data_IF_188232760758
#
_entry.id   IF_188232760758
#
_cell.length_a   1.000
_cell.length_b   1.000
_cell.length_c   1.000
_cell.angle_alpha   90.00
_cell.angle_beta   90.00
_cell.angle_gamma   90.00
#
_symmetry.space_group_name_H-M   'P 1'
#
loop_
_entity.id
_entity.type
_entity.pdbx_description
1 polymer ?
#
# COMPACT_ATOMS: atom_id res chain seq x y z
N UNK A 1 -68.25 -44.16 -27.32
CA UNK A 1 -68.91 -43.17 -28.35
C UNK A 1 -67.77 -42.47 -28.92
N UNK A 2 -67.64 -42.43 -30.14
CA UNK A 2 -66.83 -41.98 -31.63
C UNK A 2 -65.46 -41.97 -30.77
N UNK A 3 -64.99 -42.98 -31.93
CA UNK A 3 -64.01 -42.55 -33.14
C UNK A 3 -62.91 -41.63 -33.01
N UNK A 4 -61.65 -41.78 -34.12
CA UNK A 4 -61.22 -42.18 -35.24
C UNK A 4 -59.85 -42.83 -35.20
N UNK A 5 -59.10 -43.99 -35.28
CA UNK A 5 -58.79 -44.77 -36.91
C UNK A 5 -57.63 -44.11 -37.16
N UNK A 6 -56.96 -45.18 -37.82
CA UNK A 6 -56.07 -45.06 -38.71
C UNK A 6 -54.31 -44.59 -38.50
N UNK A 7 -53.34 -46.26 -37.81
CA UNK A 7 -52.54 -46.88 -38.64
C UNK A 7 -51.99 -46.24 -40.17
N UNK A 8 -50.62 -46.62 -40.54
CA UNK A 8 -49.40 -46.64 -40.21
C UNK A 8 -48.73 -46.35 -40.86
N UNK A 9 -47.36 -46.65 -41.12
CA UNK A 9 -46.04 -46.69 -42.18
C UNK A 9 -45.15 -44.92 -42.29
N UNK A 10 -44.51 -44.61 -42.15
CA UNK A 10 -43.38 -44.60 -42.77
C UNK A 10 -41.91 -44.02 -42.58
N UNK A 11 -40.51 -45.06 -42.65
CA UNK A 11 -39.29 -44.92 -42.24
C UNK A 11 -38.93 -43.88 -42.61
N UNK A 12 -37.87 -42.94 -41.72
CA UNK A 12 -37.38 -42.54 -41.55
C UNK A 12 -36.03 -43.04 -40.94
N UNK A 13 -34.85 -43.16 -41.49
CA UNK A 13 -33.57 -43.63 -40.80
C UNK A 13 -33.18 -42.29 -40.63
N UNK A 14 -33.12 -41.84 -38.99
CA UNK A 14 -32.40 -40.69 -38.44
C UNK A 14 -30.73 -41.20 -38.19
N UNK A 15 -29.79 -41.59 -39.28
CA UNK A 15 -28.70 -41.68 -38.07
C UNK A 15 -28.16 -40.03 -38.82
N UNK A 16 -27.95 -39.42 -37.46
CA UNK A 16 -27.35 -38.26 -36.83
C UNK A 16 -26.35 -38.80 -36.75
N UNK A 17 -25.18 -38.84 -36.98
CA UNK A 17 -23.57 -38.58 -36.90
C UNK A 17 -23.82 -37.66 -35.45
N UNK A 18 -23.34 -38.87 -34.27
CA UNK A 18 -22.19 -38.47 -33.37
C UNK A 18 -20.61 -38.32 -33.93
N UNK A 19 -20.84 -36.26 -34.45
CA UNK A 19 -19.45 -36.09 -34.26
C UNK A 19 -19.26 -35.65 -32.97
N UNK A 20 -18.40 -36.69 -32.53
CA UNK A 20 -17.03 -36.12 -31.70
C UNK A 20 -16.77 -34.74 -32.14
N UNK A 21 -16.82 -33.81 -31.90
CA UNK A 21 -16.30 -32.42 -31.47
C UNK A 21 -14.97 -32.65 -30.94
N UNK A 22 -14.09 -33.14 -30.85
CA UNK A 22 -12.53 -32.68 -30.54
C UNK A 22 -12.48 -31.43 -31.12
N UNK A 23 -12.97 -30.63 -30.18
CA UNK A 23 -12.40 -29.50 -29.50
C UNK A 23 -11.28 -29.57 -29.43
N UNK A 24 -10.32 -29.38 -30.09
CA UNK A 24 -8.92 -28.78 -29.75
C UNK A 24 -8.30 -28.19 -28.78
N UNK A 25 -8.30 -28.93 -27.74
CA UNK A 25 -7.89 -27.42 -26.53
C UNK A 25 -6.60 -26.95 -26.62
N UNK A 26 -6.55 -25.96 -27.40
CA UNK A 26 -5.31 -25.25 -27.43
C UNK A 26 -5.19 -24.90 -26.26
N UNK A 27 -4.05 -25.57 -25.35
CA UNK A 27 -3.69 -25.57 -23.93
C UNK A 27 -2.74 -24.00 -24.70
N UNK A 28 -2.36 -23.06 -23.85
CA UNK A 28 -2.70 -21.69 -24.08
C UNK A 28 -0.61 -21.99 -24.12
N UNK A 29 -0.24 -21.29 -25.31
CA UNK A 29 1.42 -21.43 -25.86
C UNK A 29 1.63 -20.43 -24.15
N UNK A 30 3.01 -20.96 -23.72
CA UNK A 30 3.53 -21.16 -22.41
C UNK A 30 3.94 -18.91 -22.88
N UNK A 31 4.03 -18.66 -21.97
CA UNK A 31 4.37 -17.20 -22.99
C UNK A 31 5.69 -17.29 -22.79
N UNK A 32 6.09 -16.55 -23.50
CA UNK A 32 7.70 -16.38 -23.33
C UNK A 32 8.77 -15.73 -22.49
N UNK A 33 8.33 -14.66 -21.79
CA UNK A 33 8.68 -13.92 -20.52
C UNK A 33 8.57 -15.15 -19.36
N UNK A 34 7.54 -16.10 -19.48
CA UNK A 34 7.32 -17.34 -18.25
C UNK A 34 8.63 -18.25 -18.91
N UNK A 35 8.99 -18.92 -20.22
CA UNK A 35 10.29 -19.53 -20.22
C UNK A 35 11.58 -19.06 -20.31
N UNK A 36 11.10 -18.00 -20.41
CA UNK A 36 12.74 -16.93 -20.13
C UNK A 36 13.18 -17.00 -18.92
N UNK A 37 11.86 -16.65 -17.40
CA UNK A 37 12.21 -16.88 -15.99
C UNK A 37 12.45 -18.02 -15.81
N UNK A 38 12.19 -18.78 -16.65
CA UNK A 38 12.72 -20.41 -15.76
C UNK A 38 14.21 -20.37 -16.54
N UNK A 39 14.43 -19.89 -17.49
CA UNK A 39 16.46 -20.30 -17.15
C UNK A 39 16.89 -19.17 -16.31
N UNK A 40 16.27 -18.08 -16.42
CA UNK A 40 16.75 -17.00 -15.53
C UNK A 40 15.91 -16.74 -14.75
N UNK A 41 15.72 -17.05 -13.22
CA UNK A 41 14.80 -16.55 -12.10
C UNK A 41 15.27 -15.22 -11.69
N UNK A 42 16.05 -14.12 -12.24
CA UNK A 42 16.70 -13.27 -12.02
C UNK A 42 15.48 -12.19 -13.12
N UNK A 43 14.69 -12.50 -13.77
CA UNK A 43 14.25 -11.92 -15.03
C UNK A 43 12.97 -11.48 -14.11
N UNK A 44 12.47 -11.83 -13.40
CA UNK A 44 11.59 -11.10 -12.96
C UNK A 44 11.78 -10.45 -11.00
N UNK A 45 11.40 -9.64 -10.89
CA UNK A 45 11.23 -8.97 -9.38
C UNK A 45 11.01 -10.43 -8.47
N UNK A 46 11.48 -11.06 -7.28
CA UNK A 46 11.12 -12.07 -6.12
C UNK A 46 10.13 -11.37 -5.72
N UNK A 47 8.80 -12.19 -5.74
CA UNK A 47 7.77 -11.53 -5.12
C UNK A 47 7.51 -12.17 -4.10
N UNK A 48 8.29 -13.90 -3.72
CA UNK A 48 8.39 -14.41 -2.18
C UNK A 48 8.19 -13.98 -0.72
N UNK A 49 8.51 -12.65 -1.25
CA UNK A 49 8.67 -12.01 0.03
C UNK A 49 7.81 -10.73 0.35
N UNK A 50 6.84 -10.36 -0.47
CA UNK A 50 5.75 -9.84 -0.21
C UNK A 50 4.68 -10.17 0.72
N UNK A 51 4.02 -9.22 1.81
CA UNK A 51 3.44 -9.58 2.56
C UNK A 51 3.79 -9.01 4.04
N UNK A 52 2.86 -9.37 4.99
CA UNK A 52 3.08 -8.86 6.19
C UNK A 52 4.23 -10.19 6.55
N UNK A 53 5.54 -9.22 7.34
CA UNK A 53 6.66 -9.70 7.63
C UNK A 53 7.05 -10.69 6.59
N UNK A 54 7.34 -9.76 5.14
CA UNK A 54 7.78 -10.60 4.27
C UNK A 54 7.06 -11.45 3.77
N UNK A 55 5.68 -12.06 4.15
CA UNK A 55 5.02 -13.38 3.75
C UNK A 55 5.08 -14.45 4.96
N UNK A 56 6.26 -14.07 5.37
CA UNK A 56 6.69 -14.98 6.73
C UNK A 56 5.37 -15.45 7.43
N UNK A 57 4.91 -14.95 7.98
CA UNK A 57 3.24 -14.47 8.96
C UNK A 57 1.59 -14.03 8.69
N UNK A 58 1.27 -14.87 9.12
CA UNK A 58 -0.25 -14.29 8.97
C UNK A 58 -0.45 -13.15 9.63
N UNK A 59 -1.53 -12.27 9.25
CA UNK A 59 -2.18 -10.91 9.79
C UNK A 59 -2.37 -10.89 11.31
N UNK A 60 -1.71 -10.61 11.93
CA UNK A 60 -2.05 -10.81 13.74
C UNK A 60 -3.80 -11.21 14.27
N UNK A 61 -4.85 -11.36 14.77
CA UNK A 61 -5.40 -10.94 15.86
C UNK A 61 -5.19 -10.85 16.85
N UNK A 62 -4.84 -8.79 16.77
CA UNK A 62 -4.64 -8.80 18.47
C UNK A 62 -5.78 -8.17 19.14
N UNK A 63 -5.50 -9.24 20.46
CA UNK A 63 -6.21 -8.79 21.57
C UNK A 63 -6.13 -8.91 22.76
N UNK A 64 -4.27 -8.81 22.89
CA UNK A 64 -3.84 -8.50 24.38
C UNK A 64 -3.47 -6.77 24.34
N UNK A 65 -3.94 -6.42 23.40
CA UNK A 65 -3.34 -5.00 23.68
C UNK A 65 -4.50 -4.13 24.54
N UNK A 66 -4.22 -2.87 25.19
CA UNK A 66 -5.13 -2.18 25.64
C UNK A 66 -5.77 -1.18 25.14
N UNK A 67 -7.39 -1.49 25.45
CA UNK A 67 -8.56 -0.83 24.49
C UNK A 67 -8.80 0.64 24.75
N UNK A 68 -9.02 1.51 23.66
CA UNK A 68 -8.85 2.96 23.65
C UNK A 68 -10.18 2.96 23.47
N UNK A 69 -11.48 3.09 23.43
CA UNK A 69 -12.30 2.85 23.28
C UNK A 69 -12.71 4.93 22.77
N UNK A 70 -12.93 5.31 21.56
CA UNK A 70 -13.14 6.48 20.93
C UNK A 70 -14.45 6.99 21.82
N UNK A 71 -15.49 7.04 22.51
CA UNK A 71 -16.84 7.36 23.12
C UNK A 71 -16.17 7.61 24.47
N UNK A 72 -15.16 6.86 24.98
CA UNK A 72 -14.76 7.30 26.32
C UNK A 72 -14.32 8.72 26.24
N UNK A 73 -13.44 8.47 24.91
CA UNK A 73 -13.04 10.12 24.55
C UNK A 73 -13.59 11.23 24.24
N UNK A 74 -15.10 10.83 24.12
CA UNK A 74 -16.15 12.02 24.06
C UNK A 74 -16.91 11.57 22.35
N UNK A 75 -16.35 11.13 21.70
CA UNK A 75 -17.20 10.64 19.99
C UNK A 75 -18.39 10.09 20.70
N UNK A 76 -19.35 10.23 20.00
CA UNK A 76 -21.20 9.92 19.54
C UNK A 76 -21.12 9.04 18.28
N UNK A 77 -21.40 7.96 18.31
CA UNK A 77 -21.75 7.54 16.86
C UNK A 77 -23.41 7.77 16.40
N UNK A 78 -23.63 7.98 15.55
CA UNK A 78 -25.13 8.46 14.40
C UNK A 78 -25.57 9.67 15.39
N UNK A 79 -25.02 10.63 16.04
CA UNK A 79 -25.08 11.86 16.16
C UNK A 79 -24.89 13.06 15.35
N UNK A 80 -25.37 14.47 15.69
CA UNK A 80 -24.65 15.46 14.33
C UNK A 80 -23.48 16.29 14.30
N UNK A 81 -22.73 15.42 15.52
CA UNK A 81 -21.14 16.58 16.35
C UNK A 81 -20.29 15.44 15.89
N UNK A 82 -19.11 16.43 14.89
CA UNK A 82 -17.96 15.95 15.00
C UNK A 82 -17.10 15.16 16.11
N UNK A 83 -16.87 14.01 15.47
CA UNK A 83 -15.86 13.17 16.47
C UNK A 83 -14.24 13.19 16.21
N UNK A 84 -13.93 13.86 15.70
CA UNK A 84 -12.34 14.47 15.16
C UNK A 84 -11.85 14.66 15.91
N UNK A 85 -11.85 15.69 17.09
CA UNK A 85 -11.22 15.77 18.30
C UNK A 85 -10.94 14.06 19.49
N UNK A 86 -11.95 13.88 19.41
CA UNK A 86 -12.36 12.59 20.72
C UNK A 86 -11.86 11.54 19.94
N UNK A 87 -11.72 11.09 18.52
CA UNK A 87 -10.97 10.12 17.99
C UNK A 87 -9.15 10.10 18.24
N UNK A 88 -9.02 12.07 17.86
CA UNK A 88 -7.69 11.89 18.12
C UNK A 88 -7.14 12.08 19.63
N UNK A 89 -7.83 12.14 20.19
CA UNK A 89 -7.51 11.85 21.74
C UNK A 89 -7.55 10.30 21.92
N UNK A 90 -8.41 9.63 21.46
CA UNK A 90 -8.23 8.49 21.50
C UNK A 90 -6.98 7.57 21.42
N UNK A 91 -6.22 7.91 20.01
CA UNK A 91 -5.04 7.81 19.35
C UNK A 91 -3.71 8.06 19.86
N UNK A 92 -3.91 9.31 20.58
CA UNK A 92 -2.84 9.98 21.69
C UNK A 92 -2.54 9.18 22.68
N UNK A 93 -4.06 8.96 23.38
CA UNK A 93 -4.21 8.02 24.49
C UNK A 93 -2.90 6.62 24.30
N UNK A 94 -3.40 5.98 22.79
CA UNK A 94 -2.93 4.94 22.90
C UNK A 94 -1.41 5.15 22.28
N UNK A 95 -1.07 6.29 21.72
CA UNK A 95 0.46 6.61 21.91
C UNK A 95 1.19 6.55 22.42
N UNK A 96 0.63 7.23 23.78
CA UNK A 96 1.26 7.46 25.01
C UNK A 96 1.23 6.62 25.76
N UNK A 97 0.85 5.01 25.37
CA UNK A 97 0.70 3.74 26.02
C UNK A 97 2.34 2.92 25.58
N UNK A 98 2.23 3.19 24.42
CA UNK A 98 3.47 3.16 23.61
C UNK A 98 2.97 1.73 22.51
N UNK A 99 1.64 1.12 22.55
CA UNK A 99 0.40 0.40 22.41
C UNK A 99 -0.84 0.37 22.78
N UNK A 100 -1.64 0.10 21.67
CA UNK A 100 -3.22 -0.57 22.35
C UNK A 100 -4.29 -0.49 20.93
N UNK A 101 -5.30 -0.83 21.07
CA UNK A 101 -6.31 -0.65 19.71
C UNK A 101 -7.13 0.50 20.32
N UNK A 102 -7.13 0.89 19.27
CA UNK A 102 -8.33 2.40 19.20
C UNK A 102 -9.48 1.61 18.92
N UNK A 103 -10.49 1.67 19.17
CA UNK A 103 -11.83 1.09 19.29
C UNK A 103 -13.11 2.14 18.97
N UNK A 104 -13.71 1.13 17.81
CA UNK A 104 -14.81 1.97 17.49
C UNK A 104 -16.08 0.90 17.39
N UNK A 105 -17.01 1.82 18.51
CA UNK A 105 -18.22 0.39 18.48
C UNK A 105 -19.64 0.94 16.59
N UNK A 106 -20.19 -0.01 17.26
CA UNK A 106 -21.13 0.47 15.88
C UNK A 106 -21.72 1.78 15.56
N UNK A 107 -21.87 1.82 14.60
CA UNK A 107 -22.34 3.18 14.07
C UNK A 107 -21.61 4.08 13.16
N UNK A 108 -21.99 5.29 12.64
CA UNK A 108 -21.52 6.67 11.89
C UNK A 108 -21.08 7.10 12.55
N UNK A 109 -19.52 7.43 12.51
CA UNK A 109 -18.55 8.70 12.88
C UNK A 109 -18.52 10.45 11.70
N UNK A 110 -18.89 11.01 12.45
CA UNK A 110 -18.51 11.95 11.30
C UNK A 110 -17.39 12.63 11.99
N UNK A 111 -16.36 12.89 10.45
CA UNK A 111 -15.15 13.33 10.41
C UNK A 111 -14.92 14.21 9.47
N UNK A 112 -14.49 15.35 9.56
CA UNK A 112 -14.25 16.54 8.76
C UNK A 112 -15.87 17.34 8.63
N UNK A 113 -16.20 17.81 9.76
CA UNK A 113 -17.53 18.47 9.70
C UNK A 113 -17.40 20.68 9.38
N UNK A 114 -17.89 20.82 8.85
CA UNK A 114 -17.84 22.34 8.53
C UNK A 114 -17.07 22.95 10.07
N UNK A 115 -17.36 22.32 11.51
CA UNK A 115 -16.36 23.11 12.28
C UNK A 115 -15.19 22.64 13.16
N UNK A 116 -14.40 21.93 11.73
CA UNK A 116 -13.72 20.90 11.77
C UNK A 116 -11.87 21.82 11.47
N UNK A 117 -11.18 21.98 11.98
CA UNK A 117 -10.05 22.09 11.76
C UNK A 117 -9.90 21.30 10.56
N UNK A 118 -8.91 22.07 9.44
CA UNK A 118 -8.40 21.20 8.45
C UNK A 118 -7.42 20.30 8.30
N UNK A 119 -6.79 19.82 9.93
CA UNK A 119 -5.94 19.30 9.78
C UNK A 119 -5.87 17.86 9.74
N UNK A 120 -5.18 16.72 9.68
CA UNK A 120 -5.33 15.91 9.89
C UNK A 120 -5.40 15.07 11.16
N UNK A 121 -6.36 13.62 11.52
CA UNK A 121 -6.03 12.83 12.43
C UNK A 121 -4.42 12.17 12.02
N UNK A 122 -4.41 12.40 13.53
CA UNK A 122 -2.41 11.57 13.06
C UNK A 122 -2.16 11.05 14.21
N UNK A 123 -1.62 9.26 13.72
CA UNK A 123 -0.54 8.52 14.66
C UNK A 123 0.46 8.62 13.76
N UNK A 124 1.79 8.88 14.85
CA UNK A 124 2.98 8.73 14.83
C UNK A 124 3.90 7.42 15.28
N UNK A 125 3.09 6.88 15.62
CA UNK A 125 3.92 5.19 16.52
C UNK A 125 3.32 4.32 15.96
N UNK A 126 4.11 2.87 16.43
CA UNK A 126 4.04 1.77 15.93
C UNK A 126 2.63 1.14 17.04
N UNK A 127 2.65 -0.47 16.82
CA UNK A 127 1.88 -0.98 17.28
C UNK A 127 0.67 -0.85 18.13
N UNK A 128 -0.17 0.34 17.69
CA UNK A 128 -1.42 0.84 17.06
C UNK A 128 -2.44 0.05 16.10
N UNK A 129 -3.65 -0.61 16.69
CA UNK A 129 -4.55 -1.48 15.79
C UNK A 129 -5.99 -0.01 15.78
N UNK A 130 -6.03 0.32 14.66
CA UNK A 130 -7.39 1.10 14.50
C UNK A 130 -8.54 0.08 14.23
N UNK A 131 -9.38 -0.32 15.07
CA UNK A 131 -10.35 -1.30 14.79
C UNK A 131 -11.83 -0.98 15.07
N UNK A 132 -12.95 -1.19 13.82
CA UNK A 132 -14.14 -1.11 14.00
C UNK A 132 -15.02 -2.18 14.44
N UNK A 133 -16.59 -2.17 14.54
CA UNK A 133 -17.31 -2.99 14.79
C UNK A 133 -17.84 -3.87 13.50
N UNK A 134 -16.72 -3.84 12.38
CA UNK A 134 -17.51 -4.17 10.97
C UNK A 134 -17.31 -3.15 9.91
N UNK A 135 -16.90 -3.56 8.50
CA UNK A 135 -17.15 -2.42 7.63
C UNK A 135 -18.25 -2.72 6.59
N UNK A 136 -19.08 -3.38 7.16
CA UNK A 136 -20.75 -3.90 6.45
C UNK A 136 -21.90 -3.11 7.05
N UNK A 137 -22.99 -3.42 6.65
CA UNK A 137 -23.85 -2.77 7.00
C UNK A 137 -23.78 -2.38 8.40
N UNK A 138 -24.61 -2.04 9.30
CA UNK A 138 -24.74 -1.78 10.72
C UNK A 138 -23.27 -2.12 11.81
N UNK A 139 -22.27 -1.77 10.94
CA UNK A 139 -20.57 -1.70 11.33
C UNK A 139 -20.66 -0.25 11.14
N UNK A 140 -19.36 -0.64 11.65
CA UNK A 140 -18.60 1.33 12.16
C UNK A 140 -18.13 1.70 10.65
N UNK A 141 -18.66 2.90 10.46
CA UNK A 141 -18.24 3.85 9.49
C UNK A 141 -17.94 5.50 9.72
N UNK A 142 -16.32 5.60 9.28
CA UNK A 142 -15.86 7.01 9.20
C UNK A 142 -16.63 7.75 7.86
N UNK A 143 -17.46 8.63 8.20
CA UNK A 143 -17.41 9.31 7.59
C UNK A 143 -17.65 10.38 7.55
N UNK A 144 -16.45 11.23 5.71
CA UNK A 144 -16.23 12.46 5.25
C UNK A 144 -16.90 13.57 4.93
N UNK A 145 -17.63 14.32 5.57
CA UNK A 145 -19.12 14.88 4.59
C UNK A 145 -18.65 15.84 3.68
N UNK A 146 -17.42 16.23 4.30
CA UNK A 146 -16.92 17.78 3.31
C UNK A 146 -15.75 17.18 2.72
N UNK A 147 -15.01 17.98 1.80
CA UNK A 147 -13.90 17.86 1.68
C UNK A 147 -12.60 18.51 2.40
N UNK A 148 -11.36 18.24 2.19
CA UNK A 148 -10.50 18.72 2.73
C UNK A 148 -9.80 20.27 1.41
N UNK A 149 -9.78 21.32 1.77
CA UNK A 149 -9.14 21.87 1.14
C UNK A 149 -7.79 21.82 1.03
N UNK A 150 -6.90 22.52 0.03
CA UNK A 150 -5.61 22.67 -0.04
C UNK A 150 -5.11 23.40 1.55
N UNK A 151 -3.56 22.43 1.62
CA UNK A 151 -2.93 23.56 3.18
C UNK A 151 -2.19 24.86 2.11
N UNK A 152 -1.88 24.97 0.87
CA UNK A 152 -1.51 25.93 0.07
C UNK A 152 -2.38 26.09 -1.06
N UNK A 153 -3.23 27.10 -0.87
CA UNK A 153 -4.54 27.34 -1.88
C UNK A 153 -3.95 27.89 -3.08
N UNK A 154 -2.81 27.74 -3.55
CA UNK A 154 -1.71 27.89 -5.16
C UNK A 154 -1.46 26.36 -5.40
N UNK A 155 -1.64 25.22 -5.00
CA UNK A 155 -0.97 24.23 -5.01
C UNK A 155 -2.27 23.08 -4.41
N UNK A 156 -2.94 22.92 -5.74
CA UNK A 156 -4.36 21.33 -5.49
C UNK A 156 -3.48 20.57 -5.29
N UNK A 157 -2.21 19.80 -5.50
CA UNK A 157 -2.11 18.94 -4.84
C UNK A 157 -1.60 18.47 -2.88
N UNK A 158 -1.62 19.64 -2.41
CA UNK A 158 -1.51 20.05 -1.00
C UNK A 158 -2.54 19.86 0.04
N UNK A 159 -3.35 19.49 -0.44
CA UNK A 159 -4.72 18.50 0.61
C UNK A 159 -4.37 17.30 1.51
N UNK A 160 -4.09 17.75 2.29
CA UNK A 160 -3.87 16.88 3.68
C UNK A 160 -4.66 15.51 3.75
N UNK A 161 -4.41 14.80 3.97
CA UNK A 161 -4.79 13.28 4.28
C UNK A 161 -6.07 13.67 5.83
N UNK A 162 -7.03 13.12 5.75
CA UNK A 162 -7.67 12.73 6.48
C UNK A 162 -7.22 12.17 8.34
N UNK A 163 -7.19 10.85 7.66
CA UNK A 163 -6.14 9.90 8.48
C UNK A 163 -5.06 9.83 8.18
N UNK A 164 -3.85 10.08 8.86
CA UNK A 164 -2.67 10.21 8.94
C UNK A 164 -2.01 8.71 9.49
N UNK A 165 -1.54 7.80 8.97
CA UNK A 165 -0.61 6.78 10.12
C UNK A 165 1.26 6.88 9.52
N UNK A 166 1.48 7.31 10.36
CA UNK A 166 3.34 7.75 9.89
C UNK A 166 4.30 7.30 10.94
N UNK A 167 5.43 7.50 10.64
CA UNK A 167 6.27 7.87 11.91
C UNK A 167 6.99 8.96 12.43
N UNK A 168 7.09 9.11 13.23
CA UNK A 168 8.44 10.13 13.97
C UNK A 168 9.84 9.90 13.42
N UNK A 169 10.28 11.16 13.13
CA UNK A 169 11.35 11.07 13.40
C UNK A 169 12.16 11.16 11.71
N UNK A 170 13.37 11.40 11.08
CA UNK A 170 13.86 11.47 9.95
C UNK A 170 14.92 10.27 9.74
N UNK A 171 14.75 10.02 8.64
CA UNK A 171 16.13 9.07 8.21
C UNK A 171 17.35 9.26 8.70
N UNK A 172 18.11 8.21 9.35
CA UNK A 172 19.30 8.86 9.63
C UNK A 172 20.45 8.48 8.68
N UNK A 173 20.87 9.30 7.90
CA UNK A 173 22.12 8.49 7.25
C UNK A 173 23.29 7.95 7.87
N UNK A 174 23.68 6.65 7.48
CA UNK A 174 24.90 5.55 7.77
C UNK A 174 25.92 6.22 6.78
N UNK A 175 25.73 6.13 5.45
CA UNK A 175 26.85 6.15 4.55
C UNK A 175 26.37 5.52 2.88
N UNK A 176 27.67 4.67 2.42
CA UNK A 176 27.59 5.00 0.96
C UNK A 176 27.70 3.43 0.40
N UNK A 177 27.25 3.06 -0.85
CA UNK A 177 27.78 1.27 -0.95
C UNK A 177 29.00 1.98 -1.55
N UNK A 178 29.67 0.48 -1.41
CA UNK A 178 31.21 0.70 -1.50
C UNK A 178 30.72 -0.61 -2.80
N UNK A 179 30.29 -1.70 -2.62
CA UNK A 179 30.29 -2.67 -3.99
C UNK A 179 28.94 -2.68 -4.53
N UNK A 180 29.19 -2.76 -5.87
CA UNK A 180 27.85 -3.74 -6.85
C UNK A 180 27.25 -4.48 -6.33
N UNK A 181 25.63 -4.48 -6.36
CA UNK A 181 25.00 -5.86 -5.72
C UNK A 181 23.47 -6.19 -7.08
N UNK A 182 23.62 -7.19 -7.87
CA UNK A 182 22.16 -7.16 -8.83
C UNK A 182 21.28 -7.93 -8.29
N UNK A 183 20.41 -7.50 -8.85
CA UNK A 183 19.19 -8.06 -8.66
C UNK A 183 18.96 -9.23 -8.23
N UNK A 184 18.34 -10.01 -7.17
CA UNK A 184 18.39 -11.49 -6.47
C UNK A 184 19.45 -10.93 -5.40
N UNK A 185 20.38 -10.81 -5.20
CA UNK A 185 21.47 -10.81 -4.26
C UNK A 185 20.67 -10.26 -3.24
N UNK A 186 21.25 -10.54 -2.02
CA UNK A 186 20.93 -10.73 -0.49
C UNK A 186 22.12 -9.93 0.41
N UNK A 187 22.88 -9.48 -0.28
CA UNK A 187 24.22 -9.03 0.27
C UNK A 187 24.66 -7.56 -0.24
N UNK A 188 24.65 -6.47 1.11
CA UNK A 188 25.11 -5.52 0.45
C UNK A 188 26.46 -4.98 1.17
N UNK A 189 27.47 -4.03 0.64
CA UNK A 189 28.63 -3.49 1.22
C UNK A 189 28.35 -2.10 1.56
N UNK A 190 29.06 -1.66 2.16
CA UNK A 190 29.14 -0.34 3.25
C UNK A 190 30.23 0.61 3.28
N UNK A 191 30.46 1.78 3.44
CA UNK A 191 31.35 2.57 3.65
C UNK A 191 31.88 1.89 5.49
N UNK A 192 30.71 2.21 6.15
CA UNK A 192 29.94 1.81 7.45
C UNK A 192 29.21 1.44 7.66
N UNK A 193 29.32 0.75 8.75
CA UNK A 193 27.94 -0.14 9.56
C UNK A 193 27.79 0.74 10.54
N UNK A 194 28.26 1.21 11.49
CA UNK A 194 28.74 2.23 12.96
C UNK A 194 26.79 2.60 12.96
N UNK A 195 26.08 1.95 13.55
CA UNK A 195 24.70 2.18 14.28
C UNK A 195 23.59 1.46 13.90
N UNK A 196 24.19 0.58 13.02
CA UNK A 196 23.38 -0.40 12.28
C UNK A 196 23.45 -1.80 13.20
N UNK A 197 21.87 -2.66 13.18
CA UNK A 197 21.84 -3.82 13.68
C UNK A 197 20.59 -4.64 12.96
N UNK A 198 21.10 -5.96 13.23
CA UNK A 198 19.97 -6.71 12.57
C UNK A 198 18.69 -6.67 13.01
N UNK A 199 17.53 -6.56 12.70
CA UNK A 199 16.08 -6.05 12.77
C UNK A 199 15.83 -4.56 12.01
N UNK A 200 16.67 -3.71 11.83
CA UNK A 200 17.24 -2.48 11.54
C UNK A 200 16.00 -2.19 10.14
N UNK A 201 15.11 -1.49 9.84
CA UNK A 201 15.24 -0.83 8.69
C UNK A 201 16.06 0.63 8.05
N UNK A 202 16.50 -0.16 6.93
CA UNK A 202 16.84 0.85 5.99
C UNK A 202 16.73 1.52 4.50
N UNK A 203 16.84 2.37 4.25
CA UNK A 203 16.64 2.81 2.50
C UNK A 203 17.68 3.09 1.96
N UNK A 204 18.05 2.34 0.61
CA UNK A 204 18.68 3.00 -0.30
C UNK A 204 18.38 4.05 -1.02
N UNK A 205 19.22 5.22 -1.37
CA UNK A 205 18.69 6.26 -2.08
C UNK A 205 19.37 6.62 -3.06
N UNK A 206 19.17 6.34 -4.14
CA UNK A 206 19.47 7.01 -5.44
C UNK A 206 19.52 8.03 -6.05
N UNK A 207 20.14 9.41 -5.83
CA UNK A 207 19.85 10.87 -6.94
C UNK A 207 20.88 11.22 -7.29
N UNK A 208 21.27 10.65 -9.06
CA UNK A 208 21.78 10.99 -9.59
C UNK A 208 21.56 11.43 -10.95
N UNK A 209 21.83 12.60 -11.43
CA UNK A 209 22.05 12.96 -12.88
C UNK A 209 22.90 12.32 -13.90
N UNK A 210 24.05 11.31 -13.90
CA UNK A 210 24.72 10.70 -14.75
C UNK A 210 23.54 10.19 -16.07
N UNK A 211 24.52 10.70 -17.17
CA UNK A 211 23.71 10.48 -18.16
C UNK A 211 23.80 9.00 -18.50
N UNK A 212 24.95 7.96 -18.32
CA UNK A 212 24.90 6.80 -18.67
C UNK A 212 23.77 6.29 -17.55
N UNK A 213 23.59 6.59 -16.75
CA UNK A 213 22.27 6.09 -15.64
C UNK A 213 21.07 6.13 -16.07
N UNK A 214 20.93 7.71 -16.93
CA UNK A 214 19.58 7.95 -17.34
C UNK A 214 19.34 7.25 -18.67
N UNK A 215 20.28 7.32 -19.80
CA UNK A 215 20.22 6.29 -20.77
C UNK A 215 20.07 4.67 -20.38
N UNK A 216 20.77 4.38 -19.59
CA UNK A 216 20.77 2.43 -19.02
C UNK A 216 19.04 2.31 -18.77
N UNK A 217 18.47 3.19 -18.17
CA UNK A 217 17.03 3.06 -17.05
C UNK A 217 15.83 3.42 -18.30
N UNK A 218 16.22 4.01 -19.18
CA UNK A 218 15.36 4.52 -20.34
C UNK A 218 15.08 3.35 -21.62
N UNK A 219 16.54 2.53 -21.38
CA UNK A 219 16.40 1.41 -22.58
C UNK A 219 16.31 2.22 -23.02
N UNK A 220 15.16 2.00 -24.44
CA UNK A 220 14.81 1.74 -25.55
C UNK A 220 14.25 3.26 -26.16
N UNK A 221 13.79 4.41 -24.79
CA UNK A 221 13.39 5.48 -25.15
C UNK A 221 14.35 6.51 -24.51
N UNK A 222 14.33 7.94 -25.40
CA UNK A 222 15.00 8.77 -25.54
C UNK A 222 14.17 9.71 -24.20
N UNK A 223 15.37 10.39 -23.75
CA UNK A 223 14.94 11.47 -22.87
C UNK A 223 14.66 12.81 -23.46
N UNK A 224 13.51 13.50 -23.40
CA UNK A 224 12.59 14.52 -23.26
C UNK A 224 13.16 15.48 -23.12
N UNK A 225 13.19 16.55 -23.49
CA UNK A 225 13.80 18.13 -22.86
C UNK A 225 12.90 18.47 -22.02
N UNK A 226 11.92 18.07 -21.77
CA UNK A 226 10.34 18.77 -21.16
C UNK A 226 10.31 17.85 -20.03
N UNK A 227 11.01 16.67 -19.36
CA UNK A 227 11.69 16.08 -18.54
C UNK A 227 12.35 16.50 -17.37
N UNK A 228 11.65 18.00 -17.15
CA UNK A 228 12.90 18.95 -16.51
C UNK A 228 13.16 17.96 -14.94
N UNK A 229 12.64 17.47 -14.25
CA UNK A 229 13.17 16.63 -12.82
C UNK A 229 14.26 15.87 -13.47
N UNK A 230 14.23 15.00 -14.44
CA UNK A 230 15.25 13.68 -14.71
C UNK A 230 16.26 14.45 -15.45
N UNK A 231 16.26 15.96 -16.29
CA UNK A 231 17.17 16.00 -16.91
C UNK A 231 18.20 16.49 -15.80
N UNK A 232 17.45 17.64 -14.83
CA UNK A 232 18.36 18.38 -13.77
C UNK A 232 18.62 17.33 -12.50
N UNK A 233 17.84 16.62 -11.96
CA UNK A 233 18.00 15.90 -11.17
C UNK A 233 18.71 14.80 -10.89
N UNK A 234 18.04 13.80 -11.86
CA UNK A 234 18.19 12.55 -12.45
C UNK A 234 17.52 11.46 -11.64
N UNK A 235 18.03 10.50 -11.76
CA UNK A 235 17.22 9.22 -11.21
C UNK A 235 17.24 9.09 -9.56
N UNK A 236 15.88 9.20 -9.34
CA UNK A 236 15.65 9.28 -8.00
C UNK A 236 14.80 7.97 -7.90
N UNK A 237 15.59 7.01 -6.88
CA UNK A 237 15.01 5.45 -6.46
C UNK A 237 15.36 5.28 -5.28
N UNK A 238 14.50 4.65 -4.64
CA UNK A 238 14.08 4.48 -2.85
C UNK A 238 14.26 3.23 -3.19
N UNK A 239 14.78 1.79 -2.06
CA UNK A 239 14.04 0.54 -2.40
C UNK A 239 14.50 0.73 -0.63
N UNK A 240 14.00 -0.16 0.02
CA UNK A 240 13.66 -0.18 1.53
C UNK A 240 13.66 -1.93 1.65
N UNK A 241 15.10 -2.50 2.72
CA UNK A 241 15.06 -3.46 3.38
C UNK A 241 14.98 -3.84 4.60
N UNK A 242 14.87 -4.79 5.64
CA UNK A 242 15.11 -5.61 6.90
C UNK A 242 16.48 -5.34 6.74
N UNK A 243 17.69 -5.69 7.64
CA UNK A 243 18.53 -6.45 7.96
C UNK A 243 18.54 -7.69 8.75
N UNK A 244 19.08 -8.31 7.35
CA UNK A 244 18.80 -10.04 8.45
C UNK A 244 19.48 -10.16 9.59
N UNK A 245 21.12 -9.86 9.53
CA UNK A 245 22.30 -10.56 10.28
C UNK A 245 23.22 -9.13 9.56
N UNK A 246 24.13 -9.16 10.31
CA UNK A 246 25.64 -8.38 9.95
C UNK A 246 27.08 -9.17 10.24
N UNK A 247 27.33 -9.64 8.76
CA UNK A 247 28.83 -10.60 9.00
C UNK A 247 29.67 -9.89 7.99
N UNK A 248 31.10 -10.07 8.63
CA UNK A 248 32.01 -9.41 8.12
C UNK A 248 31.95 -8.10 7.41
N UNK A 249 31.58 -6.78 7.87
CA UNK A 249 31.26 -5.87 7.47
C UNK A 249 29.89 -5.69 6.31
N UNK A 250 29.63 -6.73 6.14
CA UNK A 250 28.43 -7.02 5.12
C UNK A 250 27.11 -7.37 5.70
N UNK A 251 26.11 -6.41 5.19
CA UNK A 251 24.63 -6.38 5.46
C UNK A 251 23.85 -7.86 4.57
N UNK A 252 23.72 -8.30 5.27
CA UNK A 252 22.61 -9.56 5.20
C UNK A 252 21.10 -9.17 4.98
N UNK A 253 20.52 -9.15 3.82
CA UNK A 253 19.28 -8.47 3.83
C UNK A 253 17.76 -9.69 4.07
N UNK A 254 16.54 -9.66 4.37
CA UNK A 254 16.03 -10.09 4.61
C UNK A 254 14.98 -10.47 3.29
N UNK A 255 15.17 -10.06 2.40
CA UNK A 255 14.75 -9.84 0.78
C UNK A 255 15.80 -9.66 0.02
N UNK A 256 16.13 -10.15 -1.06
CA UNK A 256 16.98 -10.16 -2.60
C UNK A 256 16.72 -8.15 -2.60
N UNK A 257 18.32 -7.82 -3.23
CA UNK A 257 17.98 -6.58 -4.01
C UNK A 257 16.78 -6.63 -5.04
N UNK A 258 16.25 -5.86 -5.19
CA UNK A 258 14.93 -5.67 -5.90
C UNK A 258 15.36 -4.34 -7.60
N UNK A 259 16.62 -3.83 -7.36
CA UNK A 259 17.22 -3.06 -8.39
C UNK A 259 18.65 -2.87 -8.44
N UNK A 260 19.29 -2.94 -9.37
CA UNK A 260 20.78 -3.26 -9.86
C UNK A 260 21.37 -2.05 -9.01
N UNK A 261 22.71 -2.32 -7.72
CA UNK A 261 23.36 -1.33 -7.39
C UNK A 261 24.42 -1.08 -8.11
N UNK A 262 24.99 -0.13 -8.40
CA UNK A 262 26.25 0.20 -8.72
C UNK A 262 26.92 1.23 -7.63
N UNK A 263 28.43 1.11 -7.60
CA UNK A 263 28.92 1.97 -6.55
C UNK A 263 29.42 3.36 -7.55
N UNK A 264 29.39 3.45 -8.70
CA UNK A 264 29.88 4.21 -9.16
C UNK A 264 28.71 5.59 -9.09
N UNK A 265 27.64 5.03 -9.08
CA UNK A 265 26.46 5.89 -8.74
C UNK A 265 26.28 6.78 -7.47
N UNK A 266 25.47 7.67 -6.87
CA UNK A 266 25.38 8.13 -5.47
C UNK A 266 23.92 7.47 -5.03
N UNK A 267 24.87 6.14 -4.37
CA UNK A 267 23.98 5.35 -3.45
C UNK A 267 24.03 5.51 -1.84
N UNK A 268 22.76 6.20 -1.55
CA UNK A 268 23.47 6.40 0.02
C UNK A 268 22.25 5.41 0.98
N UNK A 269 22.89 5.34 1.82
CA UNK A 269 22.10 4.26 2.86
C UNK A 269 21.69 5.36 4.45
N UNK A 270 20.55 5.07 4.48
CA UNK A 270 19.92 5.55 5.74
C UNK A 270 19.28 4.40 6.44
N UNK A 271 19.42 4.37 8.16
CA UNK A 271 18.17 3.78 8.59
C UNK A 271 16.75 4.82 8.67
N UNK A 272 15.98 3.73 8.04
CA UNK A 272 14.61 3.81 7.84
C UNK A 272 13.90 5.04 9.06
N UNK A 273 13.25 5.69 9.53
CA UNK A 273 12.68 6.09 10.43
C UNK A 273 11.10 5.45 10.15
N UNK A 274 10.95 4.41 11.01
CA UNK A 274 9.36 3.79 10.46
C UNK A 274 9.00 3.48 11.77
N UNK A 275 7.49 3.10 11.71
CA UNK A 275 6.70 2.70 12.76
C UNK A 275 6.15 1.26 12.06
N UNK A 276 6.22 -0.05 13.30
CA UNK A 276 5.70 -1.01 12.60
C UNK A 276 4.48 -1.53 13.08
N UNK A 277 3.84 -2.89 12.89
CA UNK A 277 2.66 -2.72 13.48
C UNK A 277 1.58 -1.93 13.57
N UNK A 278 1.20 -1.43 12.69
CA UNK A 278 0.08 -0.45 12.29
C UNK A 278 -1.27 -1.43 11.79
N UNK A 279 -2.27 -1.58 12.71
CA UNK A 279 -3.36 -2.40 11.68
C UNK A 279 -4.48 -1.99 11.41
N UNK A 280 -5.46 -1.36 10.46
CA UNK A 280 -6.29 -1.05 10.60
C UNK A 280 -7.46 -1.92 9.77
N UNK A 281 -8.58 -2.38 10.80
CA UNK A 281 -9.68 -3.36 10.50
C UNK A 281 -10.49 -2.77 10.98
N UNK A 282 -11.95 -3.91 10.37
CA UNK A 282 -13.12 -3.90 10.12
C UNK A 282 -14.09 -1.85 10.33
N UNK A 283 -13.49 -1.07 9.42
CA UNK A 283 -14.23 0.11 9.42
C UNK A 283 -14.45 0.09 7.70
N UNK A 284 -15.32 0.61 7.60
CA UNK A 284 -15.86 1.37 6.63
C UNK A 284 -15.72 3.19 6.54
N UNK A 285 -14.72 3.48 5.36
CA UNK A 285 -14.09 4.55 5.22
C UNK A 285 -15.70 5.20 3.80
N UNK A 286 -15.80 5.97 4.34
CA UNK A 286 -17.17 6.71 3.78
C UNK A 286 -16.92 8.28 3.39
N UNK A 287 -16.72 8.34 1.70
CA UNK A 287 -17.00 9.82 1.47
C UNK A 287 -18.44 10.76 0.89
N UNK A 288 -18.11 11.48 0.89
CA UNK A 288 -19.64 12.24 -0.26
C UNK A 288 -19.33 12.91 -1.48
N UNK A 289 -18.46 12.36 -2.41
CA UNK A 289 -18.49 12.56 -3.63
C UNK A 289 -18.99 11.82 -4.59
N UNK A 290 -20.06 12.88 -5.16
CA UNK A 290 -21.56 12.60 -6.11
C UNK A 290 -21.25 12.97 -7.59
N UNK A 291 -20.00 13.60 -8.13
CA UNK A 291 -19.82 14.37 -9.08
C UNK A 291 -18.91 12.88 -10.05
N UNK A 292 -19.07 13.08 -11.65
CA UNK A 292 -18.01 12.48 -12.32
C UNK A 292 -16.75 13.24 -12.01
N UNK A 293 -15.66 12.14 -11.63
CA UNK A 293 -14.21 12.38 -12.11
C UNK A 293 -13.84 12.96 -12.86
N UNK A 294 -13.07 14.11 -13.20
CA UNK A 294 -12.12 14.53 -14.49
C UNK A 294 -10.58 14.65 -13.41
N UNK A 295 -9.74 13.71 -13.87
CA UNK A 295 -8.27 13.79 -13.69
C UNK A 295 -7.82 15.67 -13.98
N UNK A 296 -7.33 15.83 -12.91
CA UNK A 296 -6.65 17.35 -12.86
C UNK A 296 -7.63 18.37 -13.10
N UNK A 297 -8.53 18.38 -13.39
CA UNK A 297 -9.92 19.67 -13.17
C UNK A 297 -9.78 20.05 -11.69
N UNK A 298 -9.72 19.50 -10.54
CA UNK A 298 -9.51 20.51 -9.76
C UNK A 298 -9.16 19.72 -8.56
N UNK A 299 -8.71 20.58 -7.66
CA UNK A 299 -8.03 19.69 -6.10
C UNK A 299 -9.29 18.81 -5.70
N UNK A 300 -10.43 19.33 -5.44
CA UNK A 300 -11.48 18.24 -5.21
C UNK A 300 -11.76 16.88 -6.24
N UNK A 301 -11.67 17.07 -7.23
CA UNK A 301 -11.34 15.53 -7.64
C UNK A 301 -10.33 15.05 -7.45
N UNK A 302 -8.83 15.81 -7.75
CA UNK A 302 -7.97 15.15 -7.61
C UNK A 302 -7.31 14.50 -6.50
N UNK A 303 -8.41 14.91 -5.34
CA UNK A 303 -7.69 14.98 -4.09
C UNK A 303 -8.58 15.20 -2.72
N UNK A 304 -9.38 16.24 -2.76
CA UNK A 304 -10.97 16.64 -2.26
C UNK A 304 -11.33 15.28 -0.94
N UNK A 305 -11.58 13.88 -1.07
CA UNK A 305 -11.54 13.35 0.00
C UNK A 305 -10.47 12.08 0.26
N UNK A 306 -9.25 12.78 0.08
CA UNK A 306 -7.71 12.31 0.34
C UNK A 306 -8.39 11.34 1.98
N UNK A 307 -9.11 10.24 2.36
CA UNK A 307 -9.76 9.62 3.31
C UNK A 307 -8.42 9.13 4.35
N UNK A 308 -7.64 8.21 3.49
CA UNK A 308 -6.66 7.55 4.35
C UNK A 308 -5.18 7.83 3.89
N UNK A 309 -4.04 8.50 4.40
CA UNK A 309 -2.27 7.74 4.63
C UNK A 309 -1.87 6.72 5.37
N UNK A 310 -1.07 5.86 4.76
CA UNK A 310 -0.23 5.36 5.58
C UNK A 310 1.18 5.24 4.89
N UNK A 311 2.14 6.18 5.79
CA UNK A 311 3.50 6.45 4.92
C UNK A 311 4.47 5.81 6.23
N UNK A 312 5.77 5.45 5.46
CA UNK A 312 6.68 5.49 6.68
C UNK A 312 6.13 4.53 8.04
N UNK A 313 5.92 3.90 7.05
CA UNK A 313 5.02 2.01 8.23
C UNK A 313 6.08 0.64 7.56
N UNK A 314 6.05 -0.22 8.01
CA UNK A 314 6.31 -1.50 7.65
C UNK A 314 5.47 -2.59 8.87
N UNK A 315 5.29 -3.58 8.33
CA UNK A 315 4.48 -4.64 9.15
C UNK A 315 3.65 -4.38 9.46
N UNK A 316 2.56 -3.39 8.60
CA UNK A 316 1.22 -3.27 8.37
C UNK A 316 0.29 -3.65 7.60
N UNK A 317 -0.91 -3.72 8.06
CA UNK A 317 -2.23 -4.10 7.63
C UNK A 317 -3.26 -3.63 7.33
N UNK A 318 -4.06 -3.65 6.42
CA UNK A 318 -5.28 -3.43 6.68
C UNK A 318 -6.14 -4.51 5.99
N UNK A 319 -7.02 -5.06 6.90
CA UNK A 319 -8.15 -6.33 7.08
C UNK A 319 -9.86 -5.70 7.06
N UNK A 320 -10.58 -6.23 6.41
CA UNK A 320 -11.64 -6.19 6.18
C UNK A 320 -12.05 -4.84 6.37
N UNK A 321 -11.79 -3.67 5.42
CA UNK A 321 -12.17 -2.13 5.14
C UNK A 321 -12.74 -2.06 4.02
N UNK A 322 -13.63 -1.02 4.28
CA UNK A 322 -14.53 -0.99 2.91
C UNK A 322 -14.23 0.66 2.29
N UNK A 323 -14.24 0.77 1.44
CA UNK A 323 -14.36 2.15 0.65
C UNK A 323 -15.42 2.87 -0.27
N UNK A 324 -15.94 3.65 -0.28
CA UNK A 324 -17.15 4.06 -0.83
C UNK A 324 -17.56 6.03 -0.94
N UNK A 325 -17.78 6.45 -2.04
CA UNK A 325 -17.69 7.37 -2.25
C UNK A 325 -16.66 8.54 -2.13
N UNK A 326 -15.25 7.92 -1.96
CA UNK A 326 -14.23 8.80 -1.77
C UNK A 326 -14.24 9.67 -3.38
#
# INVERSE_FOLDING_TARGET
MYNCNKSPIQNILIVCLNLLALTDVFAQDKSKIFEDYKKDRNLLPDFSYVGYHQGEKEIPNVTNYKIFDVTTFGAKPNDDISDKIAIQKAIDAANKNGSGIVFFPKGRFLVNEESDATNSIISKKGNIIFRGSGSGLNGTELYMKNTLPPADPSKMWTVPPLFLFTSGGADKKIGFITKAAAVGDCTIELNTIEGLESGDWIVLKLLDNNKDLIVAELKTQQVEPTWSYLVNKGIDVKVYYQIKSIKNNKLILKAPVSYTIDPKYKWEVSKFANSEEIGIEDVAFVGNWKEKFVHHRSWQDDSGYTMLRINRTTNSWMKNCRFNRL
#
